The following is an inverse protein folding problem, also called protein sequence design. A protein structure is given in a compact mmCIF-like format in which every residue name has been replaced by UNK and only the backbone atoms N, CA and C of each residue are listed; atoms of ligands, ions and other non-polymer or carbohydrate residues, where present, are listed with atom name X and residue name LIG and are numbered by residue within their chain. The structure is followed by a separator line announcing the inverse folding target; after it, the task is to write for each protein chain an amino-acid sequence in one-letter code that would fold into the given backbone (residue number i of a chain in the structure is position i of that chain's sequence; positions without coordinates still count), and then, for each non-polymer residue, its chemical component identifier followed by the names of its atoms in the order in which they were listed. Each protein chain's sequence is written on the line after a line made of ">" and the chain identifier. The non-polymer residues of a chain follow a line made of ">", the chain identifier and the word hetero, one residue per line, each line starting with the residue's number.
data_IF_065229333828
#
_entry.id   IF_065229333828
#
_cell.length_a   1.000
_cell.length_b   1.000
_cell.length_c   1.000
_cell.angle_alpha   90.00
_cell.angle_beta   90.00
_cell.angle_gamma   90.00
#
_symmetry.space_group_name_H-M   'P 1'
#
loop_
_entity.id
_entity.type
_entity.pdbx_description
1 polymer ?
#
# COMPACT_ATOMS: atom_id res chain seq x y z
N UNK A 1 -10.45 -15.99 34.75
CA UNK A 1 -10.72 -14.61 34.64
C UNK A 1 -10.17 -13.33 34.76
N UNK A 2 -9.49 -13.13 35.45
CA UNK A 2 -8.76 -11.57 35.46
C UNK A 2 -7.83 -11.74 33.97
N UNK A 3 -6.89 -12.85 33.61
CA UNK A 3 -5.78 -12.74 32.48
C UNK A 3 -6.95 -12.80 31.24
N UNK A 4 -8.17 -12.61 31.43
CA UNK A 4 -8.53 -12.66 29.73
C UNK A 4 -9.60 -11.47 29.91
N UNK A 5 -9.38 -10.80 31.13
CA UNK A 5 -10.16 -9.60 31.02
C UNK A 5 -8.91 -8.18 31.08
N UNK A 6 -8.12 -8.83 31.42
CA UNK A 6 -6.75 -7.83 31.42
C UNK A 6 -6.00 -7.45 29.83
N UNK A 7 -5.73 -8.61 29.00
CA UNK A 7 -5.89 -8.79 27.77
C UNK A 7 -6.76 -8.51 26.60
N UNK A 8 -7.98 -8.27 27.41
CA UNK A 8 -9.69 -7.65 26.48
C UNK A 8 -8.70 -6.11 26.80
N UNK A 9 -8.77 -5.75 27.61
CA UNK A 9 -8.56 -4.25 28.28
C UNK A 9 -7.46 -3.66 27.33
N UNK A 10 -6.18 -4.65 27.40
CA UNK A 10 -4.87 -4.25 26.39
C UNK A 10 -5.27 -3.98 24.84
N UNK A 11 -5.67 -4.89 24.61
CA UNK A 11 -6.13 -5.40 23.25
C UNK A 11 -7.46 -4.12 22.89
N UNK A 12 -8.36 -3.20 23.59
CA UNK A 12 -9.18 -2.11 23.64
C UNK A 12 -8.50 -0.69 23.57
N UNK A 13 -7.64 -1.26 24.62
CA UNK A 13 -6.40 0.07 25.16
C UNK A 13 -5.82 0.92 23.58
N UNK A 14 -5.59 -0.58 22.84
CA UNK A 14 -4.12 -0.79 21.67
C UNK A 14 -5.31 -0.02 20.43
N UNK A 15 -6.32 -0.60 20.84
CA UNK A 15 -7.23 0.11 19.41
C UNK A 15 -7.60 1.77 19.50
N UNK A 16 -7.72 2.11 20.99
CA UNK A 16 -8.19 3.27 20.70
C UNK A 16 -7.08 4.00 20.99
N UNK A 17 -6.19 3.89 21.16
CA UNK A 17 -5.13 4.77 20.47
C UNK A 17 -4.41 5.10 19.54
N UNK A 18 -4.93 3.76 18.47
CA UNK A 18 -4.64 3.88 17.02
C UNK A 18 -5.51 4.46 16.24
N UNK A 19 -7.25 4.43 16.85
CA UNK A 19 -7.87 5.64 16.48
C UNK A 19 -8.29 6.97 16.54
N UNK A 20 -7.20 7.28 18.02
CA UNK A 20 -7.09 8.69 18.61
C UNK A 20 -5.90 9.15 17.50
N UNK A 21 -4.41 8.70 17.24
CA UNK A 21 -3.76 8.83 16.52
C UNK A 21 -4.40 8.99 15.25
N UNK A 22 -4.94 8.27 14.69
CA UNK A 22 -5.86 8.11 13.11
C UNK A 22 -6.36 9.72 13.33
N UNK A 23 -7.46 9.33 13.70
CA UNK A 23 -8.30 11.21 14.24
C UNK A 23 -7.70 12.23 14.04
N UNK A 24 -6.08 12.25 15.07
CA UNK A 24 -5.24 13.55 15.26
C UNK A 24 -4.58 13.92 14.27
N UNK A 25 -4.20 12.57 13.38
CA UNK A 25 -3.34 12.81 11.74
C UNK A 25 -3.84 13.61 11.03
N UNK A 26 -5.82 12.73 10.98
CA UNK A 26 -6.17 13.78 9.53
C UNK A 26 -6.85 15.01 10.21
N UNK A 27 -7.17 15.39 11.55
CA UNK A 27 -7.20 16.71 11.68
C UNK A 27 -6.00 17.57 11.79
N UNK A 28 -4.87 16.87 11.67
CA UNK A 28 -3.86 17.77 11.45
C UNK A 28 -3.18 17.96 10.35
N UNK A 29 -3.86 17.31 9.07
CA UNK A 29 -3.55 17.92 7.97
C UNK A 29 -4.39 19.31 7.41
N UNK A 30 -5.47 19.62 8.17
CA UNK A 30 -5.70 20.75 7.51
C UNK A 30 -5.52 22.07 8.89
N UNK A 31 -4.45 21.86 9.52
CA UNK A 31 -4.28 23.05 10.73
C UNK A 31 -2.78 22.91 10.57
N UNK A 32 -2.59 24.55 10.59
CA UNK A 32 -1.01 24.95 10.49
C UNK A 32 -0.38 25.14 11.77
N UNK A 33 0.85 25.08 11.89
CA UNK A 33 1.84 24.84 10.83
C UNK A 33 2.11 23.56 9.85
N UNK A 34 2.34 23.60 8.65
CA UNK A 34 2.72 22.79 7.24
C UNK A 34 3.60 22.54 7.21
N UNK A 35 4.19 20.92 7.79
CA UNK A 35 5.93 21.24 7.30
C UNK A 35 6.07 19.88 5.94
N UNK A 36 5.94 21.00 5.04
CA UNK A 36 5.94 20.95 3.49
C UNK A 36 7.57 20.66 2.72
N UNK A 37 8.56 20.37 3.74
CA UNK A 37 9.48 20.30 3.47
C UNK A 37 9.73 18.57 4.21
N UNK A 38 9.65 18.32 4.60
CA UNK A 38 9.53 17.06 5.89
C UNK A 38 8.21 15.86 4.26
N UNK A 39 6.77 16.57 4.04
CA UNK A 39 6.16 15.77 2.90
C UNK A 39 7.17 15.45 1.82
N UNK A 40 8.04 16.64 1.02
CA UNK A 40 8.98 16.06 0.36
C UNK A 40 10.01 14.72 0.18
N UNK A 41 10.72 14.79 1.48
CA UNK A 41 11.27 14.05 1.71
C UNK A 41 10.71 12.66 2.30
N UNK A 42 9.74 13.15 2.65
CA UNK A 42 9.07 11.79 2.91
C UNK A 42 8.51 10.89 1.46
N UNK A 43 8.26 12.20 0.38
CA UNK A 43 7.69 11.23 -0.82
C UNK A 43 8.86 10.98 -1.65
N UNK A 44 9.98 10.90 -1.58
CA UNK A 44 11.39 11.12 -1.92
C UNK A 44 11.39 9.32 -1.37
N UNK A 45 11.42 9.04 0.12
CA UNK A 45 12.11 8.19 0.34
C UNK A 45 11.01 6.68 0.25
N UNK A 46 9.54 7.56 0.59
CA UNK A 46 8.59 6.17 -0.08
C UNK A 46 8.09 6.32 -1.54
N UNK A 47 8.06 6.70 -2.25
CA UNK A 47 7.92 7.03 -3.47
C UNK A 47 9.04 6.64 -4.48
N UNK A 48 10.26 7.49 -4.68
CA UNK A 48 10.96 6.66 -5.13
C UNK A 48 12.12 5.79 -5.02
N UNK A 49 11.99 5.84 -3.13
CA UNK A 49 12.75 4.44 -3.01
C UNK A 49 12.11 3.06 -3.30
N UNK A 50 11.03 3.23 -3.47
CA UNK A 50 10.05 2.20 -3.52
C UNK A 50 9.45 1.49 -5.02
N UNK A 51 10.12 2.31 -5.90
CA UNK A 51 10.33 2.41 -7.31
C UNK A 51 10.74 0.84 -7.90
N UNK A 52 12.00 0.76 -7.00
CA UNK A 52 12.69 -0.77 -8.38
C UNK A 52 11.39 -2.25 -7.76
N UNK A 53 10.92 -2.08 -6.58
CA UNK A 53 10.28 -3.24 -5.97
C UNK A 53 9.24 -3.19 -6.68
N UNK A 54 8.75 -2.37 -7.23
CA UNK A 54 6.95 -1.77 -7.75
C UNK A 54 7.20 -2.54 -9.09
N UNK A 55 8.22 -1.82 -9.82
CA UNK A 55 8.29 -2.12 -10.96
C UNK A 55 8.73 -3.11 -11.31
N UNK A 56 9.78 -4.32 -10.49
CA UNK A 56 9.83 -5.60 -10.85
C UNK A 56 8.75 -6.64 -10.58
N UNK A 57 7.78 -5.88 -9.45
CA UNK A 57 6.87 -7.28 -8.78
C UNK A 57 5.75 -6.84 -10.12
N UNK A 58 5.61 -5.39 -10.82
CA UNK A 58 4.39 -4.97 -11.36
C UNK A 58 4.83 -6.10 -13.11
N UNK A 59 5.97 -6.37 -13.49
CA UNK A 59 6.49 -6.54 -14.70
C UNK A 59 6.68 -8.07 -14.90
N UNK A 60 7.18 -8.63 -13.36
CA UNK A 60 6.89 -10.25 -13.10
C UNK A 60 5.27 -10.53 -12.84
N UNK A 61 4.77 -9.99 -12.09
CA UNK A 61 3.02 -10.36 -11.97
C UNK A 61 2.04 -10.46 -13.28
N UNK A 62 2.93 -9.31 -14.14
CA UNK A 62 2.21 -9.31 -15.39
C UNK A 62 2.47 -10.20 -16.49
N UNK A 63 3.63 -10.69 -16.14
CA UNK A 63 4.14 -11.74 -17.25
C UNK A 63 3.71 -13.38 -16.65
N UNK A 64 3.43 -13.88 -15.35
CA UNK A 64 3.19 -14.63 -14.68
C UNK A 64 1.79 -14.66 -15.39
N UNK A 65 0.90 -13.50 -15.30
CA UNK A 65 -0.70 -14.03 -15.06
C UNK A 65 -0.72 -13.99 -17.19
N UNK A 66 -0.13 -13.48 -17.96
CA UNK A 66 -0.31 -14.19 -19.28
C UNK A 66 0.05 -15.24 -19.69
N UNK A 67 1.04 -16.04 -18.63
CA UNK A 67 0.94 -17.60 -19.45
C UNK A 67 0.18 -17.94 -18.28
N UNK A 68 -0.54 -17.59 -17.58
CA UNK A 68 -1.32 -18.44 -16.72
C UNK A 68 -3.14 -18.34 -17.76
N UNK A 69 -2.86 -17.11 -17.64
CA UNK A 69 -4.50 -16.76 -18.98
C UNK A 69 -4.41 -17.64 -20.51
N UNK A 70 -2.96 -17.38 -20.81
CA UNK A 70 -3.24 -18.07 -22.22
C UNK A 70 -3.41 -19.18 -22.12
N UNK A 71 -2.96 -20.31 -21.27
CA UNK A 71 -3.02 -21.35 -21.13
C UNK A 71 -4.15 -21.73 -20.84
N UNK A 72 -5.09 -21.34 -20.24
CA UNK A 72 -6.49 -21.20 -19.60
C UNK A 72 -7.35 -21.16 -20.73
N UNK A 73 -6.69 -20.12 -21.44
CA UNK A 73 -8.22 -19.54 -23.10
C UNK A 73 -7.38 -20.44 -24.01
N UNK A 74 -6.55 -21.02 -24.17
CA UNK A 74 -5.80 -21.92 -25.28
C UNK A 74 -6.67 -23.23 -25.08
N UNK A 75 -7.39 -23.62 -23.78
CA UNK A 75 -8.26 -24.83 -23.85
C UNK A 75 -9.75 -24.41 -24.70
N UNK A 76 -9.85 -23.28 -25.00
CA UNK A 76 -11.43 -22.18 -25.37
C UNK A 76 -11.28 -22.22 -26.84
N UNK A 77 -10.24 -22.01 -27.31
CA UNK A 77 -9.54 -21.55 -28.45
C UNK A 77 -9.43 -20.11 -28.77
N UNK A 78 -9.09 -19.04 -27.42
CA UNK A 78 -9.72 -17.52 -27.36
C UNK A 78 -8.65 -17.10 -26.92
N UNK A 79 -7.20 -17.46 -27.44
CA UNK A 79 -6.16 -17.08 -26.89
C UNK A 79 -6.02 -15.53 -26.74
N UNK A 80 -6.85 -14.92 -27.89
CA UNK A 80 -7.12 -13.67 -28.22
C UNK A 80 -7.65 -12.66 -27.25
N UNK A 81 -7.98 -13.14 -26.23
CA UNK A 81 -8.35 -12.52 -24.49
C UNK A 81 -7.60 -12.29 -24.00
N UNK A 82 -6.08 -13.04 -23.72
CA UNK A 82 -5.40 -13.34 -23.03
C UNK A 82 -4.93 -11.77 -22.63
N UNK A 83 -4.63 -10.29 -23.54
CA UNK A 83 -4.38 -9.35 -22.72
C UNK A 83 -5.51 -8.58 -22.29
N UNK A 84 -6.58 -8.96 -22.67
CA UNK A 84 -7.94 -8.15 -21.61
C UNK A 84 -7.95 -8.70 -20.19
N UNK A 85 -7.68 -10.23 -20.43
CA UNK A 85 -8.21 -10.86 -18.83
C UNK A 85 -6.49 -10.14 -18.12
N UNK A 86 -5.24 -9.94 -19.03
CA UNK A 86 -4.32 -9.45 -18.12
C UNK A 86 -4.68 -7.98 -17.18
N UNK A 87 -5.07 -7.31 -18.16
CA UNK A 87 -5.12 -5.77 -18.05
C UNK A 87 -5.99 -5.53 -17.09
N UNK A 88 -7.44 -5.97 -17.05
CA UNK A 88 -8.64 -6.09 -16.04
C UNK A 88 -7.98 -6.37 -14.39
N UNK A 89 -7.46 -7.55 -14.76
CA UNK A 89 -6.53 -8.67 -13.50
C UNK A 89 -6.09 -7.93 -12.51
N UNK A 90 -4.96 -7.08 -13.30
CA UNK A 90 -3.89 -6.06 -12.73
C UNK A 90 -4.73 -4.78 -12.31
N UNK A 91 -5.46 -4.26 -13.10
CA UNK A 91 -6.03 -3.04 -13.02
C UNK A 91 -6.76 -2.78 -11.83
N UNK A 92 -8.09 -3.86 -12.01
CA UNK A 92 -9.29 -3.98 -10.58
C UNK A 92 -8.51 -4.17 -9.62
N UNK A 93 -7.44 -4.84 -9.50
CA UNK A 93 -7.53 -5.92 -7.88
C UNK A 93 -5.89 -6.42 -7.83
N UNK A 94 -5.24 -6.82 -8.86
CA UNK A 94 -3.73 -6.75 -8.41
C UNK A 94 -2.47 -6.23 -8.42
N UNK A 95 -2.43 -5.02 -9.09
CA UNK A 95 -2.14 -4.26 -9.25
C UNK A 95 -2.24 -3.19 -7.62
N UNK A 96 -3.30 -3.01 -7.33
CA UNK A 96 -3.56 -2.36 -5.92
C UNK A 96 -3.21 -2.63 -5.09
N UNK A 97 -3.18 -4.10 -4.69
CA UNK A 97 -2.94 -5.07 -3.58
C UNK A 97 -1.38 -5.03 -3.84
N UNK A 98 -0.93 -5.57 -5.00
CA UNK A 98 0.52 -6.11 -4.51
C UNK A 98 1.29 -5.15 -4.53
N UNK A 99 1.03 -3.71 -5.07
CA UNK A 99 2.06 -2.84 -4.82
C UNK A 99 1.94 -2.30 -3.08
N UNK A 100 0.40 -2.35 -2.67
CA UNK A 100 0.09 -1.98 -1.22
C UNK A 100 1.20 -2.81 -0.32
N UNK A 101 1.28 -3.76 -0.68
CA UNK A 101 1.70 -4.81 0.09
C UNK A 101 3.27 -5.09 -0.09
N UNK A 102 3.76 -4.78 -1.20
CA UNK A 102 4.96 -4.78 -1.28
C UNK A 102 5.75 -2.95 -0.40
N UNK A 103 5.18 -2.22 -0.77
CA UNK A 103 4.95 -0.65 0.40
C UNK A 103 4.64 -0.66 1.46
N UNK A 104 4.01 -1.53 1.63
CA UNK A 104 3.72 -1.95 3.84
C UNK A 104 4.91 -2.60 3.82
N UNK A 105 5.46 -3.64 3.15
CA UNK A 105 6.65 -4.34 3.43
C UNK A 105 7.80 -3.64 3.60
N UNK A 106 8.11 -2.60 2.57
CA UNK A 106 9.25 -1.46 3.38
C UNK A 106 8.88 -0.29 4.08
N UNK A 107 7.89 0.49 3.30
CA UNK A 107 7.56 1.34 3.99
C UNK A 107 7.26 1.34 5.56
N UNK A 108 6.30 0.83 5.63
CA UNK A 108 5.40 0.51 7.49
C UNK A 108 6.62 -0.01 8.09
N UNK A 109 7.86 -0.47 7.60
CA UNK A 109 8.99 -0.91 8.45
C UNK A 109 9.93 -0.06 8.50
N UNK A 110 10.09 0.74 7.39
CA UNK A 110 11.00 1.77 7.50
C UNK A 110 10.31 3.20 8.56
N UNK A 111 9.12 3.68 8.28
CA UNK A 111 8.28 4.48 9.37
C UNK A 111 8.84 3.68 10.67
N UNK A 112 8.54 2.42 11.14
CA UNK A 112 8.28 2.12 12.35
C UNK A 112 9.57 1.98 13.01
N UNK A 113 10.92 1.21 12.15
CA UNK A 113 12.06 2.06 12.28
C UNK A 113 12.43 2.85 12.52
N UNK A 114 12.11 3.75 12.24
CA UNK A 114 12.59 5.52 12.04
C UNK A 114 12.31 6.22 13.53
N UNK A 115 10.73 5.70 13.35
CA UNK A 115 9.80 6.64 14.88
C UNK A 115 10.54 5.48 15.93
N UNK A 116 10.69 3.86 15.97
CA UNK A 116 11.02 3.27 17.23
C UNK A 116 12.20 3.53 17.88
N UNK A 117 13.36 4.10 16.97
CA UNK A 117 14.88 5.17 17.18
C UNK A 117 14.33 6.22 17.60
N UNK A 118 13.56 6.69 17.26
CA UNK A 118 13.45 8.22 17.97
C UNK A 118 12.67 8.31 19.35
N UNK A 119 11.91 7.51 19.34
CA UNK A 119 10.90 6.96 20.81
C UNK A 119 12.81 6.52 21.47
N UNK A 120 13.30 5.37 21.58
CA UNK A 120 13.92 4.34 22.64
C UNK A 120 15.08 5.55 22.58
N UNK A 121 15.29 6.81 21.58
CA UNK A 121 16.24 7.42 21.94
C UNK A 121 15.99 9.20 22.58
N UNK A 122 14.36 8.84 23.21
CA UNK A 122 13.86 9.99 23.86
C UNK A 122 13.66 11.17 23.40
N UNK A 123 14.05 11.32 21.67
CA UNK A 123 13.63 12.36 20.55
C UNK A 123 11.97 12.90 20.67
N UNK A 124 11.56 11.79 20.50
CA UNK A 124 10.05 12.21 21.02
C UNK A 124 9.93 13.05 22.03
N UNK A 125 10.12 12.65 23.21
CA UNK A 125 10.35 13.21 24.18
C UNK A 125 10.32 14.47 24.31
N UNK A 126 11.46 14.41 23.96
CA UNK A 126 12.64 16.40 24.03
C UNK A 126 11.73 17.11 23.12
N UNK A 127 11.12 16.56 21.83
CA UNK A 127 10.28 17.40 20.78
C UNK A 127 8.69 18.06 21.82
N UNK A 128 8.53 17.19 22.27
CA UNK A 128 7.13 17.25 23.43
C UNK A 128 7.55 18.35 24.26
N UNK A 129 8.59 18.41 25.26
CA UNK A 129 9.31 18.94 25.84
C UNK A 129 9.43 20.79 25.45
N UNK A 130 9.78 20.66 23.72
CA UNK A 130 9.78 21.88 23.22
C UNK A 130 8.98 22.28 22.94
N UNK A 131 7.43 21.85 23.23
CA UNK A 131 6.37 22.40 22.58
C UNK A 131 5.87 22.02 21.40
N UNK A 132 6.70 21.47 20.67
CA UNK A 132 6.47 20.45 19.57
C UNK A 132 5.79 19.26 19.33
N UNK A 133 4.25 19.45 18.63
CA UNK A 133 3.71 18.16 18.60
C UNK A 133 4.07 17.12 17.70
N UNK A 134 4.61 15.88 18.31
CA UNK A 134 5.23 14.86 17.67
C UNK A 134 4.06 14.41 16.64
N UNK A 135 3.26 14.38 16.84
CA UNK A 135 1.67 13.88 15.89
C UNK A 135 1.99 14.56 14.20
N UNK A 136 2.09 16.28 14.57
CA UNK A 136 2.05 16.65 13.59
C UNK A 136 3.40 16.53 12.63
N UNK A 137 4.64 16.90 13.55
CA UNK A 137 5.39 17.12 12.87
C UNK A 137 5.87 15.58 12.46
N UNK A 138 5.88 14.67 12.63
CA UNK A 138 6.29 13.14 12.55
C UNK A 138 4.96 12.42 11.36
N UNK A 139 4.23 12.04 12.33
CA UNK A 139 2.54 11.88 11.69
C UNK A 139 2.14 12.05 9.91
N UNK A 140 1.67 13.22 10.05
CA UNK A 140 1.36 13.99 9.64
C UNK A 140 2.03 13.97 8.01
N UNK A 141 2.89 14.70 7.81
CA UNK A 141 3.90 14.71 6.48
C UNK A 141 4.11 13.12 5.63
N UNK A 142 4.57 12.33 6.72
CA UNK A 142 4.31 10.58 6.54
C UNK A 142 3.22 9.65 5.12
N UNK A 143 1.72 10.74 6.76
CA UNK A 143 0.27 10.17 6.11
C UNK A 143 0.45 10.70 4.53
N UNK A 144 0.55 12.10 4.60
CA UNK A 144 0.23 12.66 3.26
C UNK A 144 1.28 12.60 1.98
N UNK A 145 2.98 12.26 2.45
CA UNK A 145 2.97 11.66 1.47
C UNK A 145 2.75 10.01 0.80
N UNK A 146 2.41 9.14 1.74
CA UNK A 146 2.16 7.62 1.24
C UNK A 146 1.13 8.52 0.58
N UNK A 147 -0.39 8.65 1.48
CA UNK A 147 -1.31 8.99 0.09
C UNK A 147 -0.98 9.33 -1.10
N UNK A 148 -0.53 10.35 -1.23
CA UNK A 148 0.10 10.50 -2.50
C UNK A 148 0.81 9.59 -3.72
N UNK A 149 1.73 9.12 -2.69
CA UNK A 149 2.83 8.49 -3.65
C UNK A 149 2.07 6.88 -3.91
N UNK A 150 1.67 6.40 -2.89
CA UNK A 150 1.06 4.82 -3.16
C UNK A 150 -0.08 4.80 -4.79
N UNK A 151 -0.96 6.03 -4.73
CA UNK A 151 -1.99 5.55 -5.99
C UNK A 151 -0.70 5.56 -7.39
N UNK A 152 0.11 6.66 -7.28
CA UNK A 152 1.44 6.93 -8.26
C UNK A 152 2.21 5.70 -8.39
N UNK A 153 2.45 5.09 -7.78
CA UNK A 153 3.26 3.87 -7.60
C UNK A 153 2.85 2.42 -7.98
N UNK A 154 1.17 2.88 -7.73
CA UNK A 154 -0.26 1.73 -8.16
C UNK A 154 0.02 1.75 -9.95
N UNK A 155 0.02 3.19 -10.45
CA UNK A 155 -0.10 3.41 -12.09
C UNK A 155 1.46 2.77 -12.63
N UNK A 156 2.37 3.20 -11.89
CA UNK A 156 3.90 2.69 -12.45
C UNK A 156 3.57 1.15 -12.65
N UNK A 157 3.13 0.52 -11.34
CA UNK A 157 3.04 -1.64 -11.33
C UNK A 157 2.04 -1.91 -12.54
N UNK A 158 1.11 -1.16 -12.69
CA UNK A 158 0.22 -1.53 -13.72
C UNK A 158 0.99 -1.22 -14.87
N UNK A 159 1.56 -0.10 -15.39
CA UNK A 159 1.93 -0.32 -16.60
C UNK A 159 3.01 -1.18 -16.99
N UNK A 160 4.36 -1.57 -15.59
CA UNK A 160 4.71 -2.08 -15.77
C UNK A 160 4.55 -4.05 -15.49
N UNK A 161 3.29 -4.52 -15.22
CA UNK A 161 2.71 -5.28 -15.37
C UNK A 161 2.15 -5.23 -16.43
N UNK A 162 1.46 -4.39 -17.44
CA UNK A 162 1.11 -4.67 -19.35
C UNK A 162 2.21 -4.92 -20.00
N UNK A 163 3.24 -4.57 -19.74
CA UNK A 163 4.47 -4.44 -20.09
C UNK A 163 5.33 -6.06 -20.14
N UNK A 164 5.34 -6.12 -19.02
CA UNK A 164 5.75 -7.74 -18.68
C UNK A 164 4.76 -8.59 -19.16
N UNK A 165 3.11 -8.41 -19.48
CA UNK A 165 2.38 -9.82 -20.10
C UNK A 165 2.64 -9.30 -21.42
N UNK A 166 2.87 -8.26 -22.15
CA UNK A 166 3.18 -8.21 -23.56
C UNK A 166 4.81 -8.88 -23.60
N UNK A 167 5.73 -8.29 -23.27
CA UNK A 167 7.17 -9.27 -23.26
C UNK A 167 6.71 -10.95 -23.77
N UNK A 168 5.47 -11.64 -22.35
CA UNK A 168 5.61 -13.35 -22.38
C UNK A 168 4.62 -13.15 -23.93
N UNK A 169 3.58 -12.29 -23.83
CA UNK A 169 2.35 -12.94 -24.76
C UNK A 169 2.93 -13.03 -26.20
N UNK A 170 4.01 -12.07 -26.61
CA UNK A 170 4.85 -12.44 -27.91
C UNK A 170 5.85 -12.95 -27.67
N UNK A 171 6.97 -13.26 -27.05
CA UNK A 171 7.63 -13.90 -26.92
C UNK A 171 7.29 -15.82 -26.86
N UNK A 172 6.70 -16.02 -26.05
CA UNK A 172 6.16 -17.13 -25.69
C UNK A 172 5.05 -17.65 -25.84
N UNK A 173 4.00 -16.87 -26.40
CA UNK A 173 2.48 -17.30 -26.99
C UNK A 173 2.66 -17.10 -28.17
N UNK A 174 3.72 -16.30 -28.50
CA UNK A 174 3.56 -15.94 -30.01
C UNK A 174 2.00 -15.56 -30.54
N UNK A 175 1.68 -14.11 -29.67
CA UNK A 175 0.59 -13.51 -30.39
C UNK A 175 0.67 -12.52 -30.91
N UNK A 176 0.23 -11.93 -31.33
CA UNK A 176 0.06 -10.49 -32.45
C UNK A 176 -0.36 -9.86 -31.69
N UNK A 177 1.31 -8.48 -31.49
CA UNK A 177 1.47 -7.40 -30.63
C UNK A 177 0.57 -6.18 -31.14
N UNK A 178 0.19 -6.15 -32.12
CA UNK A 178 -1.23 -5.57 -32.24
C UNK A 178 -2.73 -5.81 -31.35
N UNK A 179 -2.89 -7.21 -31.80
CA UNK A 179 -3.83 -8.12 -31.02
C UNK A 179 -3.88 -7.92 -29.41
N UNK A 180 -2.69 -8.23 -28.86
CA UNK A 180 -2.57 -7.89 -27.39
C UNK A 180 -2.98 -6.86 -27.04
N UNK A 181 -2.74 -5.37 -27.52
CA UNK A 181 -2.89 -4.31 -26.95
C UNK A 181 -4.02 -4.13 -27.43
N UNK A 182 -4.69 -4.15 -28.67
CA UNK A 182 -6.29 -3.52 -29.02
C UNK A 182 -6.90 -4.18 -27.92
N UNK A 183 -6.70 -5.51 -27.58
CA UNK A 183 -7.84 -6.68 -26.28
C UNK A 183 -7.78 -6.00 -24.99
N UNK A 184 -6.27 -5.10 -24.97
CA UNK A 184 -6.16 -5.25 -23.38
C UNK A 184 -6.60 -3.36 -23.41
N UNK A 185 -6.48 -2.34 -24.08
CA UNK A 185 -7.01 -1.33 -24.10
C UNK A 185 -8.92 -1.35 -24.31
N UNK A 186 -9.45 -1.84 -25.17
CA UNK A 186 -10.44 -1.95 -25.24
C UNK A 186 -10.86 -2.86 -24.15
N UNK A 187 -10.31 -3.73 -23.41
CA UNK A 187 -11.81 -3.77 -22.28
C UNK A 187 -11.46 -3.15 -20.87
N UNK A 188 -10.57 -1.43 -21.14
CA UNK A 188 -10.86 -0.64 -19.96
C UNK A 188 -11.66 -0.01 -20.33
N UNK A 189 -12.92 -0.03 -19.05
CA UNK A 189 -13.43 0.56 -18.67
C UNK A 189 -13.17 2.49 -17.74
N UNK A 190 -14.05 3.71 -17.53
CA UNK A 190 -13.34 4.17 -16.66
C UNK A 190 -13.81 3.79 -14.88
N UNK A 191 -14.63 3.08 -15.13
CA UNK A 191 -14.93 2.55 -13.96
C UNK A 191 -13.76 1.76 -13.68
N UNK A 192 -12.97 0.82 -14.27
CA UNK A 192 -12.17 -0.04 -13.60
C UNK A 192 -10.98 0.45 -13.20
N UNK A 193 -10.55 1.74 -13.94
CA UNK A 193 -9.62 2.61 -13.40
C UNK A 193 -9.99 3.74 -12.23
N UNK A 194 -11.10 3.95 -11.79
CA UNK A 194 -11.06 4.20 -10.44
C UNK A 194 -11.84 3.30 -9.66
N UNK A 195 -12.01 1.79 -9.75
CA UNK A 195 -11.95 0.99 -8.67
C UNK A 195 -10.41 0.66 -7.99
N UNK A 196 -9.13 0.47 -9.38
CA UNK A 196 -8.22 0.35 -9.07
C UNK A 196 -7.17 1.87 -8.37
N UNK A 197 -7.64 3.11 -8.81
CA UNK A 197 -6.75 4.11 -7.68
C UNK A 197 -7.51 4.55 -6.57
N UNK A 198 -8.75 3.80 -6.16
CA UNK A 198 -9.44 4.74 -4.80
C UNK A 198 -8.78 3.59 -3.90
N UNK A 199 -8.63 2.12 -3.97
CA UNK A 199 -7.89 1.16 -3.27
C UNK A 199 -6.92 1.80 -2.65
N UNK A 200 -5.61 2.21 -3.32
CA UNK A 200 -4.34 2.58 -3.05
C UNK A 200 -4.32 3.85 -2.27
N UNK A 201 -5.27 4.47 -1.96
CA UNK A 201 -5.59 5.72 -1.47
C UNK A 201 -6.12 5.03 -0.08
N UNK A 202 -7.36 4.45 0.01
CA UNK A 202 -7.08 3.78 1.31
C UNK A 202 -5.98 3.18 2.29
N UNK A 203 -5.53 1.99 1.31
CA UNK A 203 -4.37 1.39 1.71
C UNK A 203 -2.93 2.34 1.97
N UNK A 204 -2.98 3.09 1.70
CA UNK A 204 -2.08 4.28 1.67
C UNK A 204 -2.42 4.35 3.29
N UNK A 205 -3.04 4.99 3.30
CA UNK A 205 -3.42 5.27 5.22
C UNK A 205 -2.78 4.03 6.35
N UNK A 206 -3.45 3.28 5.86
CA UNK A 206 -3.50 1.69 6.60
C UNK A 206 -2.42 1.74 6.98
N UNK A 207 -0.84 1.78 5.98
CA UNK A 207 0.59 1.82 5.63
C UNK A 207 0.84 2.50 6.59
N UNK A 208 0.93 4.04 6.16
CA UNK A 208 1.04 5.08 7.27
C UNK A 208 0.98 5.19 8.16
N UNK A 209 -0.60 4.97 8.85
CA UNK A 209 -0.60 5.08 10.26
C UNK A 209 -0.29 3.50 11.44
N UNK A 210 -0.18 2.35 10.44
CA UNK A 210 0.18 1.14 10.93
C UNK A 210 1.59 1.48 11.40
N UNK A 211 2.61 1.44 10.74
CA UNK A 211 3.72 2.02 10.58
C UNK A 211 4.14 3.10 11.76
N UNK A 212 3.09 4.47 11.92
CA UNK A 212 3.53 5.45 12.95
C UNK A 212 2.86 4.80 14.01
N UNK A 213 1.89 3.94 14.29
CA UNK A 213 1.70 3.79 15.69
C UNK A 213 2.60 2.72 16.60
N UNK A 214 3.30 1.78 15.54
CA UNK A 214 3.69 0.85 15.58
C UNK A 214 5.13 1.71 15.96
N UNK A 215 5.86 2.26 15.20
CA UNK A 215 7.08 3.20 15.81
C UNK A 215 6.67 4.06 16.90
N UNK A 216 5.85 4.63 17.34
CA UNK A 216 5.11 5.20 18.64
C UNK A 216 4.62 4.91 19.79
N UNK A 217 4.66 3.55 19.66
CA UNK A 217 4.72 2.35 20.95
C UNK A 217 5.51 2.23 21.23
N UNK A 218 6.59 1.93 20.40
CA UNK A 218 8.02 1.24 21.00
C UNK A 218 8.71 1.30 21.84
N UNK A 219 9.35 0.19 22.77
CA UNK A 219 9.40 -0.24 24.13
C UNK A 219 10.48 -1.42 24.06
N UNK A 220 11.90 -1.00 24.96
CA UNK A 220 12.58 -2.39 24.49
C UNK A 220 13.99 -1.82 24.30
N UNK A 221 14.41 -1.15 23.91
CA UNK A 221 15.46 -1.02 23.32
C UNK A 221 15.81 -1.01 21.95
N UNK A 222 17.00 -1.14 21.36
CA UNK A 222 16.98 -1.33 20.05
C UNK A 222 16.04 -2.88 19.27
N UNK A 223 16.31 -3.73 20.04
CA UNK A 223 15.35 -5.08 19.82
C UNK A 223 13.76 -5.00 19.77
N UNK A 224 13.56 -3.36 20.82
CA UNK A 224 12.03 -3.43 20.53
C UNK A 224 11.57 -2.79 19.40
N UNK A 225 12.65 -2.35 18.64
CA UNK A 225 12.63 -1.71 17.56
C UNK A 225 12.38 -2.87 16.70
N UNK A 226 12.99 -3.86 16.17
CA UNK A 226 12.83 -4.95 15.17
C UNK A 226 11.44 -5.77 15.88
N UNK A 227 11.06 -5.63 16.75
CA UNK A 227 10.19 -6.23 16.82
C UNK A 227 8.74 -5.41 16.53
N UNK A 228 8.60 -4.02 17.06
CA UNK A 228 7.86 -3.26 16.22
C UNK A 228 7.55 -2.94 14.68
N UNK A 229 8.96 -2.99 14.03
CA UNK A 229 9.47 -3.31 12.89
C UNK A 229 8.34 -4.55 11.64
N UNK A 230 8.43 -5.28 12.39
CA UNK A 230 7.75 -6.72 12.18
C UNK A 230 6.59 -7.11 12.05
N UNK A 231 6.07 -6.62 13.48
CA UNK A 231 4.72 -6.07 13.89
C UNK A 231 3.48 -5.36 12.72
N UNK A 232 4.14 -4.04 12.34
CA UNK A 232 4.17 -3.23 11.45
C UNK A 232 4.03 -3.43 9.95
N UNK A 233 4.39 -4.58 9.55
CA UNK A 233 4.62 -5.14 8.58
C UNK A 233 3.18 -6.27 8.53
N UNK A 234 3.48 -6.85 9.41
CA UNK A 234 1.91 -8.14 9.67
C UNK A 234 0.95 -7.50 9.69
N UNK A 235 0.79 -5.92 10.72
CA UNK A 235 -0.69 -5.06 10.88
C UNK A 235 -0.90 -4.85 9.73
N UNK A 236 -0.11 -3.86 8.69
CA UNK A 236 -0.26 -3.45 7.53
C UNK A 236 -0.61 -4.48 6.54
N UNK A 237 -0.08 -5.56 6.21
CA UNK A 237 -0.77 -6.28 5.45
C UNK A 237 -1.92 -7.23 5.65
N UNK A 238 -2.24 -7.51 6.74
CA UNK A 238 -3.64 -8.13 7.17
C UNK A 238 -4.87 -6.78 7.22
N UNK A 239 -3.87 -5.84 7.27
CA UNK A 239 -5.51 -4.74 7.41
C UNK A 239 -5.81 -4.24 6.06
N UNK A 240 -4.96 -4.31 4.78
CA UNK A 240 -4.66 -3.92 3.59
C UNK A 240 -5.84 -5.27 2.97
N UNK A 241 -5.27 -6.65 3.65
CA UNK A 241 -5.88 -7.64 3.03
C UNK A 241 -7.60 -7.62 2.95
N UNK A 242 -7.73 -7.28 4.35
CA UNK A 242 -9.06 -7.09 5.05
C UNK A 242 -10.12 -5.64 4.38
N UNK A 243 -9.33 -4.90 3.78
CA UNK A 243 -9.87 -3.19 3.66
C UNK A 243 -10.30 -3.96 2.02
N UNK A 244 -9.40 -4.31 1.37
CA UNK A 244 -9.46 -4.79 -0.34
C UNK A 244 -10.47 -5.81 -0.22
N UNK A 245 -11.44 -6.70 0.60
CA UNK A 245 -12.51 -7.48 0.54
C UNK A 245 -13.63 -6.45 1.02
N UNK A 246 -13.24 -5.66 1.78
CA UNK A 246 -14.79 -4.71 1.75
C UNK A 246 -14.78 -3.96 0.87
N UNK A 247 -13.82 -3.46 0.37
CA UNK A 247 -14.07 -2.31 -0.40
C UNK A 247 -14.42 -2.42 -1.89
N UNK A 248 -13.63 -3.81 -2.53
CA UNK A 248 -14.12 -4.45 -3.92
C UNK A 248 -15.66 -4.74 -3.71
N UNK A 249 -16.54 -5.01 -2.66
CA UNK A 249 -17.13 -5.64 -2.16
C UNK A 249 -18.18 -4.05 -2.36
N UNK A 250 -18.18 -3.11 -1.27
CA UNK A 250 -18.50 -1.72 -1.59
C UNK A 250 -18.66 -1.28 -3.21
N UNK A 251 -17.93 -1.26 -3.86
CA UNK A 251 -17.80 -0.74 -5.11
C UNK A 251 -18.36 -1.49 -6.17
N UNK A 252 -18.13 -2.99 -5.98
CA UNK A 252 -19.12 -3.66 -6.96
C UNK A 252 -20.93 -3.82 -6.66
N UNK A 253 -21.07 -3.11 -5.22
CA UNK A 253 -22.87 -3.26 -4.78
C UNK A 253 -22.90 -1.39 -5.27
N UNK A 254 -21.90 -1.12 -5.60
CA UNK A 254 -22.59 0.88 -6.14
C UNK A 254 -22.65 0.87 -7.50
N UNK A 255 -21.55 -0.48 -8.55
CA UNK A 255 -21.61 -0.62 -9.61
C UNK A 255 -22.61 -0.89 -10.16
N UNK A 256 -23.16 -2.16 -10.20
CA UNK A 256 -24.31 -3.25 -10.22
C UNK A 256 -26.01 -2.63 -10.00
#
# INVERSE_FOLDING_TARGET
>A
MGLLNDLAKERVLAVQDFSLLSARAIRNIFRTPHYAVDVVRQMDFIGFGSLPIVILTGFFTGAVLALQMSKTLSTFGETSLTGQLVMLSLVRELGPVLTSLMVAGRNASGIASELGSMMVSEQIDAMRALGTDPSKKLVTPRLVATVIMLPMLTIVADFMGMLGGFATSFFMIHLNPAQYWTSALHALEYEDMFQGLIKPVVFAFIVALVGCYYGLTTRGGTEGVGRSTTQAVVAASVMILISDFFITKMILAVLD
#
